data_IF_486490735067
#
_entry.id   IF_486490735067
#
_cell.length_a   1.000
_cell.length_b   1.000
_cell.length_c   1.000
_cell.angle_alpha   90.00
_cell.angle_beta   90.00
_cell.angle_gamma   90.00
#
_symmetry.space_group_name_H-M   'P 1'
#
loop_
_entity.id
_entity.type
_entity.pdbx_description
1 polymer ?
#
# COMPACT_ATOMS: atom_id res chain seq x y z
N UNK A 1 2.29 10.51 21.86
CA UNK A 1 1.49 8.99 21.75
C UNK A 1 1.27 8.72 20.60
N UNK A 2 1.50 7.59 20.53
CA UNK A 2 0.99 6.76 19.17
C UNK A 2 -0.38 5.98 18.99
N UNK A 3 -1.65 6.70 18.61
CA UNK A 3 -2.94 5.85 18.07
C UNK A 3 -2.75 4.68 17.27
N UNK A 4 -2.71 3.54 17.47
CA UNK A 4 -2.35 2.45 16.64
C UNK A 4 -4.03 1.68 16.70
N UNK A 5 -5.10 1.63 15.81
CA UNK A 5 -6.25 0.66 16.00
C UNK A 5 -6.14 -0.35 15.00
N UNK A 6 -6.33 -1.02 15.22
CA UNK A 6 -6.86 -2.65 14.37
C UNK A 6 -8.32 -2.79 14.26
N UNK A 7 -8.26 -2.63 13.10
CA UNK A 7 -9.86 -3.21 12.49
C UNK A 7 -10.15 -4.16 11.47
N UNK A 8 -11.20 -5.01 11.46
CA UNK A 8 -11.36 -6.13 10.23
C UNK A 8 -11.61 -5.05 8.68
N UNK A 9 -10.40 -5.42 7.83
CA UNK A 9 -11.02 -4.33 7.03
C UNK A 9 -11.63 -3.87 5.84
N UNK A 10 -13.05 -5.07 6.06
CA UNK A 10 -14.18 -5.30 4.92
C UNK A 10 -14.84 -4.58 6.11
N UNK A 11 -14.91 -4.73 6.99
CA UNK A 11 -15.88 -3.33 8.22
C UNK A 11 -15.53 -1.89 8.61
N UNK A 12 -14.44 -1.45 7.89
CA UNK A 12 -14.24 0.04 8.03
C UNK A 12 -15.44 0.92 7.44
N UNK A 13 -15.63 0.61 6.45
CA UNK A 13 -17.26 1.21 6.03
C UNK A 13 -18.07 1.68 7.17
N UNK A 14 -17.98 0.65 7.94
CA UNK A 14 -19.02 0.59 9.93
C UNK A 14 -18.66 2.48 10.24
N UNK A 15 -17.35 2.45 10.41
CA UNK A 15 -16.58 3.19 10.85
C UNK A 15 -16.16 4.98 10.23
N UNK A 16 -16.57 4.72 9.12
CA UNK A 16 -16.51 5.71 7.77
C UNK A 16 -16.97 7.60 8.54
N UNK A 17 -18.01 7.45 9.22
CA UNK A 17 -18.36 9.14 10.07
C UNK A 17 -17.53 8.93 10.76
N UNK A 18 -16.89 7.99 11.68
CA UNK A 18 -16.07 8.65 13.01
C UNK A 18 -14.94 8.75 12.53
N UNK A 19 -14.18 8.08 11.07
CA UNK A 19 -13.15 8.22 10.52
C UNK A 19 -12.91 9.39 10.33
N UNK A 20 -14.00 9.78 8.97
CA UNK A 20 -14.33 11.23 8.40
C UNK A 20 -14.16 12.39 9.71
N UNK A 21 -14.62 12.18 10.67
CA UNK A 21 -14.91 13.42 11.57
C UNK A 21 -13.37 13.43 12.25
N UNK A 22 -12.89 11.97 12.42
CA UNK A 22 -11.97 12.04 13.50
C UNK A 22 -10.59 13.31 12.43
N UNK A 23 -10.33 13.14 10.61
CA UNK A 23 -9.99 13.23 9.68
C UNK A 23 -10.04 15.01 9.86
N UNK A 24 -11.11 14.95 10.15
CA UNK A 24 -11.55 16.33 9.88
C UNK A 24 -11.37 17.00 11.23
N UNK A 25 -10.53 16.68 12.06
CA UNK A 25 -10.32 17.46 13.41
C UNK A 25 -8.82 17.26 13.54
N UNK A 26 -8.39 16.40 12.45
CA UNK A 26 -6.67 16.42 12.46
C UNK A 26 -5.90 15.45 13.43
N UNK A 27 -7.43 14.66 13.88
CA UNK A 27 -6.91 13.55 14.94
C UNK A 27 -5.61 12.93 14.02
N UNK A 28 -4.39 13.05 14.81
CA UNK A 28 -3.46 12.03 14.12
C UNK A 28 -3.20 10.22 14.90
N UNK A 29 -3.27 9.23 13.75
CA UNK A 29 -3.46 7.86 14.01
C UNK A 29 -3.23 7.32 12.91
N UNK A 30 -2.89 6.00 13.36
CA UNK A 30 -2.98 5.25 12.48
C UNK A 30 -4.07 3.61 12.62
N UNK A 31 -4.53 3.48 11.44
CA UNK A 31 -5.77 2.56 11.49
C UNK A 31 -4.97 1.57 10.28
N UNK A 32 -4.78 -0.10 10.81
CA UNK A 32 -4.09 -1.04 10.66
C UNK A 32 -5.29 -1.83 10.47
N UNK A 33 -5.81 -2.13 8.82
CA UNK A 33 -7.32 -3.01 7.89
C UNK A 33 -6.30 -4.00 8.16
N UNK A 34 -7.11 -5.11 8.76
CA UNK A 34 -6.15 -6.36 8.22
C UNK A 34 -7.16 -7.70 8.84
N UNK A 35 -7.78 -9.04 7.97
CA UNK A 35 -6.69 -9.27 6.56
C UNK A 35 -7.58 -8.03 5.79
N UNK A 36 -6.79 -7.61 4.72
CA UNK A 36 -7.48 -6.74 3.68
C UNK A 36 -7.44 -7.74 2.51
N UNK A 37 -8.27 -7.18 1.80
CA UNK A 37 -8.88 -7.54 -0.04
C UNK A 37 -9.18 -8.72 -0.36
N UNK A 38 -8.49 -9.34 -0.90
CA UNK A 38 -8.27 -10.70 -2.06
C UNK A 38 -8.38 -11.82 -1.25
N UNK A 39 -7.33 -11.79 0.02
CA UNK A 39 -6.72 -12.69 0.46
C UNK A 39 -7.92 -13.01 1.78
N UNK A 40 -9.49 -12.68 1.48
CA UNK A 40 -10.19 -13.24 2.34
C UNK A 40 -11.50 -13.61 1.14
N UNK A 41 -10.78 -13.89 -0.13
CA UNK A 41 -12.04 -14.54 -1.06
C UNK A 41 -12.40 -15.79 -0.65
N UNK A 42 -11.79 -16.39 0.06
CA UNK A 42 -12.06 -17.26 0.73
C UNK A 42 -13.09 -18.24 1.94
N UNK A 43 -13.52 -16.91 2.05
CA UNK A 43 -14.19 -16.24 3.23
C UNK A 43 -15.86 -16.00 3.18
N UNK A 44 -16.03 -15.90 1.57
CA UNK A 44 -17.16 -15.76 0.60
C UNK A 44 -17.27 -14.01 0.58
N UNK A 45 -18.02 -13.47 0.07
CA UNK A 45 -18.24 -11.88 -0.49
C UNK A 45 -18.62 -10.98 0.37
N UNK A 46 -18.95 -11.60 1.84
CA UNK A 46 -19.44 -10.29 2.85
C UNK A 46 -17.93 -10.57 3.98
N UNK A 47 -16.63 -11.04 3.51
CA UNK A 47 -15.74 -10.63 3.94
C UNK A 47 -14.46 -10.12 2.88
N UNK A 48 -15.64 -10.14 1.69
CA UNK A 48 -14.18 -8.97 0.54
C UNK A 48 -14.39 -7.75 0.57
N UNK A 49 -12.80 -6.84 0.37
CA UNK A 49 -12.97 -5.12 0.72
C UNK A 49 -12.79 -4.81 -0.99
N UNK A 50 -13.71 -5.04 -1.90
CA UNK A 50 -13.40 -4.11 -2.95
C UNK A 50 -13.58 -2.56 -3.05
N UNK A 51 -13.73 -2.06 -2.08
CA UNK A 51 -14.13 -0.75 -2.39
C UNK A 51 -13.41 0.10 -1.11
N UNK A 52 -12.93 -0.63 -0.48
CA UNK A 52 -11.61 0.05 0.90
C UNK A 52 -10.78 0.88 0.33
N UNK A 53 -9.95 0.09 -0.74
CA UNK A 53 -8.85 1.06 -1.28
C UNK A 53 -8.99 2.58 -1.81
N UNK A 54 -10.24 2.51 -2.31
CA UNK A 54 -10.81 3.96 -2.29
C UNK A 54 -10.84 4.78 -0.98
N UNK A 55 -11.19 4.44 0.08
CA UNK A 55 -11.36 4.67 1.25
C UNK A 55 -9.97 5.84 1.97
N UNK A 56 -8.87 5.32 1.16
CA UNK A 56 -7.53 5.85 0.98
C UNK A 56 -7.29 7.27 0.60
N UNK A 57 -7.74 6.88 -0.66
CA UNK A 57 -7.70 7.54 -2.09
C UNK A 57 -8.42 8.85 -1.85
N UNK A 58 -9.83 8.69 -0.91
CA UNK A 58 -10.40 9.66 -1.10
C UNK A 58 -11.16 10.54 0.19
N UNK A 59 -10.75 9.94 1.45
CA UNK A 59 -10.34 10.41 2.08
C UNK A 59 -9.24 11.89 2.91
N UNK A 60 -10.05 13.18 2.78
CA UNK A 60 -8.55 14.41 2.96
C UNK A 60 -8.21 14.03 4.55
N UNK A 61 -6.29 14.26 4.62
CA UNK A 61 -5.73 13.55 6.08
C UNK A 61 -5.56 12.83 6.12
N UNK A 62 -5.83 12.05 5.34
CA UNK A 62 -5.48 10.29 5.59
C UNK A 62 -4.60 9.70 4.33
N UNK A 63 -3.47 9.36 4.53
CA UNK A 63 -2.56 8.87 3.73
C UNK A 63 -2.38 6.90 4.07
N UNK A 64 -3.12 5.97 2.82
CA UNK A 64 -2.91 4.77 2.75
C UNK A 64 -1.75 4.43 2.30
N UNK A 65 -1.63 2.84 2.68
CA UNK A 65 -0.51 2.21 2.13
C UNK A 65 -1.01 0.47 2.02
N UNK A 66 -0.77 -0.04 1.10
CA UNK A 66 -1.04 -1.61 0.97
C UNK A 66 0.46 -2.28 0.62
N UNK A 67 1.57 -2.12 1.60
CA UNK A 67 2.43 -3.08 1.42
C UNK A 67 2.36 -4.30 1.19
N UNK A 68 3.31 -5.52 0.35
CA UNK A 68 3.49 -6.83 0.32
C UNK A 68 4.68 -7.44 1.43
N UNK A 69 5.59 -7.10 1.70
CA UNK A 69 6.55 -7.26 2.37
C UNK A 69 6.98 -6.80 3.38
N UNK A 70 7.33 -7.73 4.48
CA UNK A 70 7.74 -6.99 6.32
C UNK A 70 8.70 -5.95 5.98
N UNK A 71 9.50 -5.72 5.61
CA UNK A 71 10.27 -4.74 4.96
C UNK A 71 9.63 -3.33 4.48
N UNK A 72 8.89 -3.45 3.57
CA UNK A 72 8.08 -2.42 3.24
C UNK A 72 6.86 -2.05 4.22
N UNK A 73 6.68 -2.82 5.14
CA UNK A 73 6.07 -2.29 6.43
C UNK A 73 7.04 -1.57 7.32
N UNK A 74 8.29 -2.12 7.35
CA UNK A 74 9.30 -1.71 8.40
C UNK A 74 9.34 0.06 8.23
N UNK A 75 9.60 0.05 6.71
CA UNK A 75 10.08 1.48 6.48
C UNK A 75 8.50 2.60 5.87
N UNK A 76 7.48 1.92 6.01
CA UNK A 76 5.94 2.64 6.01
C UNK A 76 5.90 2.78 7.48
N UNK A 77 6.20 2.30 8.63
CA UNK A 77 5.83 2.34 9.80
C UNK A 77 6.55 3.32 10.78
N UNK A 78 7.89 3.57 10.03
CA UNK A 78 8.71 4.18 10.86
C UNK A 78 8.93 5.70 10.20
N UNK A 79 8.28 5.99 8.79
CA UNK A 79 7.95 7.05 8.32
C UNK A 79 6.71 7.64 8.47
N UNK A 80 5.72 6.62 9.11
CA UNK A 80 4.51 7.35 9.63
C UNK A 80 4.39 8.16 10.76
N UNK A 81 5.70 7.47 11.38
CA UNK A 81 4.78 7.81 13.14
C UNK A 81 6.12 9.41 12.89
N UNK A 82 6.99 9.70 12.00
CA UNK A 82 7.37 10.96 11.55
C UNK A 82 6.14 11.89 11.28
N UNK A 83 5.68 11.16 9.82
CA UNK A 83 3.92 12.01 9.65
C UNK A 83 3.52 12.66 10.56
N UNK A 84 3.04 11.35 11.55
CA UNK A 84 1.83 12.07 12.51
C UNK A 84 2.14 12.98 13.66
N UNK A 85 3.33 12.76 13.60
CA UNK A 85 4.00 14.67 14.65
C UNK A 85 4.69 15.87 13.61
N UNK A 86 4.11 15.69 12.29
CA UNK A 86 5.20 16.49 11.03
C UNK A 86 3.63 17.45 11.67
N UNK A 87 4.30 19.04 11.38
CA UNK A 87 3.01 20.21 11.52
C UNK A 87 1.82 19.97 10.31
N UNK A 88 2.48 19.31 9.23
CA UNK A 88 1.52 18.79 8.21
C UNK A 88 1.05 17.74 7.82
N UNK A 89 1.56 16.72 8.52
CA UNK A 89 0.71 15.44 8.71
C UNK A 89 -0.12 15.15 8.84
N UNK A 90 -0.63 13.79 9.18
CA UNK A 90 -2.03 13.26 8.74
C UNK A 90 -1.97 12.18 9.62
N UNK A 91 -3.38 11.44 9.48
CA UNK A 91 -3.29 9.98 9.91
C UNK A 91 -3.23 9.01 8.72
N UNK A 92 -2.70 7.85 9.04
CA UNK A 92 -2.74 6.39 8.32
C UNK A 92 -3.25 5.29 8.33
N UNK A 93 -3.52 5.03 7.33
CA UNK A 93 -4.89 3.92 6.96
C UNK A 93 -3.57 3.22 6.08
N UNK A 94 -3.38 1.71 6.64
CA UNK A 94 -2.84 0.69 6.28
C UNK A 94 -3.37 -0.39 6.27
N UNK A 95 -3.52 -1.05 4.45
CA UNK A 95 -4.43 -2.45 4.36
C UNK A 95 -2.92 -3.50 4.52
N UNK A 96 -3.25 -4.36 5.44
CA UNK A 96 -2.38 -5.44 5.20
C UNK A 96 -3.07 -7.11 5.19
N UNK A 97 -2.54 -7.59 4.45
CA UNK A 97 -2.44 -9.30 4.38
C UNK A 97 -2.26 -10.71 5.37
N UNK A 98 -3.15 -11.36 5.80
CA UNK A 98 -3.09 -11.76 6.47
C UNK A 98 -2.30 -13.73 5.92
N UNK A 99 -2.48 -13.01 4.49
CA UNK A 99 -1.62 -14.43 3.90
C UNK A 99 -0.49 -14.30 4.04
N UNK A 100 -0.04 -15.65 3.91
CA UNK A 100 1.84 -15.88 4.05
C UNK A 100 2.29 -16.13 3.10
N UNK A 101 3.03 -14.68 3.42
CA UNK A 101 4.07 -14.55 1.54
C UNK A 101 5.51 -14.71 2.39
N UNK A 102 6.26 -15.57 1.19
CA UNK A 102 7.81 -15.63 1.25
C UNK A 102 8.02 -14.07 0.85
N UNK A 103 9.13 -13.93 2.02
CA UNK A 103 9.67 -12.85 2.05
C UNK A 103 11.22 -12.73 0.97
N UNK A 104 11.11 -11.01 0.84
CA UNK A 104 12.55 -11.17 0.24
C UNK A 104 13.68 -11.22 0.83
N UNK A 105 14.80 -11.30 0.63
CA UNK A 105 15.78 -11.25 1.36
C UNK A 105 16.74 -10.09 0.92
N UNK A 106 16.90 -9.12 1.42
CA UNK A 106 17.33 -7.89 0.73
C UNK A 106 17.29 -6.22 1.72
N UNK A 107 18.98 -5.76 1.32
CA UNK A 107 19.03 -4.51 2.10
C UNK A 107 18.10 -3.36 1.61
N UNK A 108 17.61 -2.94 1.97
CA UNK A 108 16.82 -1.54 1.19
C UNK A 108 18.00 -0.50 1.98
N UNK A 109 18.14 0.33 0.85
CA UNK A 109 18.85 1.89 0.75
C UNK A 109 17.84 2.05 1.32
N UNK A 110 18.39 3.82 1.61
CA UNK A 110 17.39 5.08 2.06
C UNK A 110 17.21 5.20 1.18
N UNK A 111 17.20 5.26 -0.29
CA UNK A 111 16.58 5.53 -1.45
C UNK A 111 15.01 4.50 -1.67
N UNK A 112 16.16 2.77 -1.35
CA UNK A 112 14.76 2.49 -1.47
C UNK A 112 13.37 2.59 -0.94
N UNK A 113 13.75 3.24 0.54
CA UNK A 113 12.83 3.20 1.73
C UNK A 113 11.96 4.03 1.17
N UNK A 114 12.59 5.54 0.34
CA UNK A 114 12.38 6.85 -0.35
C UNK A 114 11.15 6.34 -1.11
N UNK A 115 11.40 5.54 -1.92
CA UNK A 115 10.48 5.06 -2.96
C UNK A 115 8.98 4.49 -3.08
N UNK A 116 9.59 3.24 -2.02
CA UNK A 116 8.11 2.77 -1.03
C UNK A 116 7.26 3.37 0.12
N UNK A 117 8.09 4.62 0.67
CA UNK A 117 7.34 5.41 0.91
C UNK A 117 6.49 6.48 0.17
N UNK A 118 6.59 6.94 -1.29
CA UNK A 118 6.75 7.99 -1.92
C UNK A 118 5.29 6.87 -3.10
N UNK A 119 5.03 5.31 -3.04
CA UNK A 119 4.21 5.18 -3.37
C UNK A 119 4.80 3.39 -4.86
N UNK A 120 5.51 3.80 -5.20
CA UNK A 120 6.02 2.53 -5.81
C UNK A 120 7.47 2.68 -5.97
N UNK A 121 8.14 1.48 -5.85
CA UNK A 121 9.36 1.34 -6.28
C UNK A 121 9.32 0.07 -7.38
N UNK A 122 10.40 -0.24 -8.37
CA UNK A 122 11.11 -1.09 -9.52
C UNK A 122 11.04 -2.28 -8.60
N UNK A 123 10.65 -3.57 -8.15
CA UNK A 123 11.18 -4.59 -7.91
C UNK A 123 11.69 -5.64 -8.83
N UNK A 124 11.87 -5.17 -10.55
CA UNK A 124 12.55 -5.24 -11.37
C UNK A 124 12.74 -4.01 -12.40
N UNK A 125 13.71 -3.55 -12.68
CA UNK A 125 13.69 -2.53 -13.30
C UNK A 125 13.34 -2.89 -15.25
N UNK A 126 12.48 -1.58 -15.67
CA UNK A 126 12.16 -1.95 -17.09
C UNK A 126 13.47 -1.94 -17.69
N UNK A 127 13.68 -2.74 -18.80
CA UNK A 127 14.76 -2.39 -19.75
C UNK A 127 14.39 -1.30 -20.87
N UNK A 128 15.25 -1.26 -21.50
CA UNK A 128 15.06 0.12 -22.55
C UNK A 128 13.85 -0.23 -23.94
N UNK A 129 13.91 -1.27 -24.27
CA UNK A 129 13.26 -1.75 -24.71
C UNK A 129 11.74 -2.21 -24.30
N UNK A 130 11.66 -1.74 -23.33
CA UNK A 130 10.11 -2.17 -22.53
C UNK A 130 9.35 -1.29 -23.00
N UNK A 131 8.35 -2.70 -23.55
CA UNK A 131 6.79 -2.11 -23.86
C UNK A 131 5.35 -2.61 -22.99
N UNK A 132 5.64 -3.14 -21.44
CA UNK A 132 5.18 -3.80 -20.99
C UNK A 132 5.72 -3.86 -19.21
N UNK A 133 4.65 -3.49 -18.57
CA UNK A 133 5.14 -3.40 -17.10
C UNK A 133 3.71 -4.17 -16.54
N UNK A 134 3.99 -4.98 -15.34
CA UNK A 134 3.07 -5.97 -14.87
C UNK A 134 3.27 -4.33 -13.15
N UNK A 135 2.36 -4.20 -12.71
CA UNK A 135 2.36 -3.51 -11.64
C UNK A 135 1.00 -4.59 -10.50
N UNK A 136 1.36 -4.34 -9.19
CA UNK A 136 0.97 -5.23 -7.80
C UNK A 136 0.70 -4.43 -6.94
N UNK A 137 0.03 -4.58 -6.28
CA UNK A 137 -0.41 -4.30 -4.66
C UNK A 137 -0.65 -5.14 -3.82
N UNK A 138 0.20 -5.04 -2.36
CA UNK A 138 0.07 -6.01 -1.41
C UNK A 138 0.06 -7.49 -1.48
N UNK A 139 -0.93 -8.03 -1.53
CA UNK A 139 -0.92 -9.39 -1.37
C UNK A 139 -0.64 -10.78 -2.68
N UNK A 140 -0.71 -9.66 -3.84
CA UNK A 140 -0.45 -10.08 -5.25
C UNK A 140 0.93 -10.45 -5.50
N UNK A 141 1.68 -9.46 -4.95
CA UNK A 141 2.92 -9.78 -5.14
C UNK A 141 3.70 -11.33 -6.01
N UNK A 142 3.06 -12.51 -4.80
CA UNK A 142 3.70 -13.80 -5.63
C UNK A 142 3.30 -14.01 -7.19
N UNK A 143 1.54 -13.72 -7.22
CA UNK A 143 1.14 -13.90 -8.82
C UNK A 143 2.11 -12.75 -9.69
N UNK A 144 2.15 -11.62 -9.09
CA UNK A 144 2.89 -10.55 -10.07
C UNK A 144 4.15 -11.28 -9.99
N UNK A 145 4.78 -11.75 -9.11
CA UNK A 145 6.54 -12.42 -9.44
C UNK A 145 6.15 -13.28 -10.19
N UNK A 146 5.52 -14.16 -10.17
CA UNK A 146 5.59 -15.62 -11.03
C UNK A 146 5.20 -15.19 -12.45
N UNK A 147 4.24 -14.61 -12.75
CA UNK A 147 3.76 -13.75 -14.22
C UNK A 147 5.17 -13.12 -14.79
N UNK A 148 5.71 -12.60 -13.82
CA UNK A 148 7.03 -11.75 -14.63
C UNK A 148 8.07 -12.60 -15.35
N UNK A 149 8.45 -13.97 -13.74
CA UNK A 149 9.33 -14.65 -14.39
C UNK A 149 9.03 -15.54 -15.38
N UNK A 150 7.27 -15.88 -15.39
CA UNK A 150 7.62 -16.58 -16.86
C UNK A 150 7.23 -15.29 -18.33
N UNK A 151 6.91 -14.43 -18.12
CA UNK A 151 6.45 -13.53 -19.57
C UNK A 151 7.98 -13.03 -20.06
N UNK A 152 8.79 -12.74 -18.99
CA UNK A 152 9.97 -12.03 -19.34
C UNK A 152 11.08 -13.05 -20.41
N UNK A 153 10.72 -13.94 -20.42
CA UNK A 153 11.49 -15.07 -21.36
C UNK A 153 11.21 -14.61 -22.77
N UNK A 154 9.90 -14.11 -22.98
CA UNK A 154 9.24 -13.50 -24.28
C UNK A 154 9.50 -11.95 -24.39
N UNK A 155 9.56 -11.45 -23.44
CA UNK A 155 9.35 -10.28 -23.54
C UNK A 155 10.89 -9.40 -23.06
N UNK A 156 11.89 -9.45 -22.89
CA UNK A 156 13.02 -8.60 -22.71
C UNK A 156 12.65 -7.46 -22.35
N UNK A 157 13.08 -6.85 -21.08
CA UNK A 157 12.82 -5.52 -20.90
C UNK A 157 11.65 -5.24 -19.87
N UNK A 158 10.96 -6.54 -19.65
CA UNK A 158 9.85 -6.14 -18.81
C UNK A 158 9.96 -5.88 -17.42
N UNK A 159 9.26 -4.85 -16.89
CA UNK A 159 9.02 -4.02 -15.72
C UNK A 159 8.58 -5.13 -14.87
N UNK A 160 8.70 -4.79 -13.53
CA UNK A 160 7.95 -5.20 -12.67
C UNK A 160 7.63 -4.27 -11.15
N UNK A 161 6.33 -2.84 -10.94
CA UNK A 161 6.49 -2.03 -10.20
C UNK A 161 5.59 -2.46 -8.88
N UNK A 162 6.42 -2.68 -8.07
CA UNK A 162 5.43 -2.82 -6.06
C UNK A 162 4.86 -1.41 -5.91
N UNK A 163 3.25 -1.40 -6.01
CA UNK A 163 2.64 0.08 -5.34
C UNK A 163 2.55 -0.30 -4.05
N UNK A 164 2.81 0.56 -3.56
CA UNK A 164 2.56 0.35 -1.59
C UNK A 164 1.56 1.25 -1.30
N UNK A 165 1.41 2.47 -2.25
CA UNK A 165 0.42 3.53 -1.91
C UNK A 165 -0.11 4.25 -3.62
N UNK A 166 -1.18 3.52 -3.59
CA UNK A 166 -2.10 4.55 -4.89
C UNK A 166 -2.54 5.84 -4.87
N UNK A 167 -2.39 6.01 -3.51
CA UNK A 167 -3.31 7.37 -3.31
C UNK A 167 -1.22 8.34 -3.38
N UNK A 168 -0.65 8.18 -2.92
CA UNK A 168 0.33 9.03 -2.84
C UNK A 168 0.72 9.10 -4.73
N UNK A 169 0.63 7.81 -5.18
CA UNK A 169 1.25 8.38 -6.30
C UNK A 169 -0.26 8.99 -7.41
N UNK A 170 -1.09 9.30 -6.82
CA UNK A 170 -2.72 9.77 -7.87
C UNK A 170 -2.46 11.14 -7.45
N UNK A 171 -2.15 11.49 -6.11
CA UNK A 171 -2.04 12.88 -5.05
C UNK A 171 -0.62 13.37 -6.24
N UNK A 172 0.24 12.61 -6.19
CA UNK A 172 1.76 13.45 -7.29
C UNK A 172 1.36 13.75 -8.41
N UNK A 173 0.90 12.55 -8.98
CA UNK A 173 0.23 12.83 -10.67
C UNK A 173 -0.56 14.13 -10.99
N UNK A 174 -1.35 14.06 -9.30
CA UNK A 174 -2.44 15.13 -9.71
C UNK A 174 -1.24 17.11 -9.71
N UNK A 175 -0.63 16.96 -8.94
CA UNK A 175 0.35 18.55 -9.04
C UNK A 175 1.29 17.91 -9.82
N UNK A 176 1.43 17.21 -10.90
CA UNK A 176 2.21 17.48 -12.05
C UNK A 176 0.77 18.37 -13.29
N UNK A 177 -0.22 18.03 -13.25
CA UNK A 177 -1.20 18.73 -13.94
C UNK A 177 -1.03 20.11 -13.70
#
# INVERSE_FOLDING_TARGET
>A
LFPIGTLYDPFIARGLDALNYACYQDARFMVVATPSGISLAPEGGAHQSISTPMIGMGQPGLTSFEPSFGDEVAAIMGWSFDHMQAKDGGSIYMRLSTKPLIQLVRDLSDADKSDIVSGGYWLREPGDDCKMVIAYCGAMAPEAIAAWEKLSEDHPGLGLLAVTSTDRLYNEWQDLE
#
